data_IF_660912230205
#
_entry.id   IF_660912230205
#
_cell.length_a   1.000
_cell.length_b   1.000
_cell.length_c   1.000
_cell.angle_alpha   90.00
_cell.angle_beta   90.00
_cell.angle_gamma   90.00
#
_symmetry.space_group_name_H-M   'P 1'
#
loop_
_entity.id
_entity.type
_entity.pdbx_description
1 polymer ?
#
# COMPACT_ATOMS: atom_id res chain seq x y z
N UNK A 1 -41.47 4.22 22.73
CA UNK A 1 -40.26 4.44 23.60
C UNK A 1 -39.21 4.69 21.98
N UNK A 2 -39.08 5.58 21.62
CA UNK A 2 -38.64 6.15 20.64
C UNK A 2 -37.04 6.01 20.57
N UNK A 3 -36.18 4.74 20.79
CA UNK A 3 -35.10 5.28 20.70
C UNK A 3 -34.26 6.08 19.91
N UNK A 4 -33.67 7.03 20.38
CA UNK A 4 -33.25 7.95 19.65
C UNK A 4 -32.08 7.34 18.42
N UNK A 5 -32.39 8.16 17.22
CA UNK A 5 -32.00 7.74 16.33
C UNK A 5 -30.67 8.59 16.24
N UNK A 6 -30.29 9.26 16.86
CA UNK A 6 -29.16 9.63 16.85
C UNK A 6 -28.04 8.80 17.58
N UNK A 7 -28.06 8.33 18.46
CA UNK A 7 -27.41 7.13 19.20
C UNK A 7 -26.92 6.40 18.01
N UNK A 8 -27.65 5.73 17.46
CA UNK A 8 -27.27 4.75 16.05
C UNK A 8 -26.00 5.16 15.22
N UNK A 9 -26.06 6.87 14.87
CA UNK A 9 -25.38 7.28 13.90
C UNK A 9 -24.13 7.57 14.32
N UNK A 10 -23.47 6.96 15.75
CA UNK A 10 -22.40 7.45 16.57
C UNK A 10 -21.71 6.12 16.64
N UNK A 11 -22.47 4.84 16.16
CA UNK A 11 -21.64 3.75 16.12
C UNK A 11 -20.50 3.24 15.14
N UNK A 12 -19.42 3.03 15.17
CA UNK A 12 -18.30 2.78 14.86
C UNK A 12 -18.59 2.25 13.56
N UNK A 13 -19.26 1.36 13.23
CA UNK A 13 -19.74 0.39 12.17
C UNK A 13 -20.21 1.45 11.08
N UNK A 14 -21.41 2.10 11.31
CA UNK A 14 -22.10 3.28 10.36
C UNK A 14 -21.02 4.38 10.50
N UNK A 15 -20.01 4.80 11.14
CA UNK A 15 -19.11 5.89 10.38
C UNK A 15 -18.17 5.48 9.40
N UNK A 16 -17.33 3.61 9.65
CA UNK A 16 -16.87 3.05 8.57
C UNK A 16 -17.60 2.92 7.05
N UNK A 17 -19.04 2.56 7.35
CA UNK A 17 -20.18 2.60 5.91
C UNK A 17 -19.93 3.54 5.31
N UNK A 18 -20.32 5.14 6.12
CA UNK A 18 -20.12 5.99 5.36
C UNK A 18 -19.02 6.93 4.60
N UNK A 19 -17.73 6.66 5.41
CA UNK A 19 -16.12 6.52 4.70
C UNK A 19 -16.50 6.00 3.56
N UNK A 20 -16.57 4.59 3.50
CA UNK A 20 -16.57 3.77 2.57
C UNK A 20 -17.26 4.08 1.29
N UNK A 21 -18.70 4.56 1.42
CA UNK A 21 -19.00 5.02 0.63
C UNK A 21 -18.74 6.26 0.02
N UNK A 22 -18.06 7.48 0.79
CA UNK A 22 -17.39 8.36 0.30
C UNK A 22 -16.18 8.56 -0.30
N UNK A 23 -15.11 7.14 0.00
CA UNK A 23 -14.48 6.53 -0.87
C UNK A 23 -14.83 6.56 -2.10
N UNK A 24 -15.50 5.92 -2.46
CA UNK A 24 -15.95 5.36 -3.94
C UNK A 24 -16.25 6.65 -4.47
N UNK A 25 -17.26 7.46 -3.68
CA UNK A 25 -17.89 9.13 -4.19
C UNK A 25 -16.37 10.14 -4.84
N UNK A 26 -15.29 10.13 -3.99
CA UNK A 26 -14.04 10.67 -3.95
C UNK A 26 -13.17 10.27 -5.17
N UNK A 27 -13.64 8.90 -5.22
CA UNK A 27 -12.61 8.03 -6.18
C UNK A 27 -13.12 8.51 -7.63
N UNK A 28 -15.00 8.33 -7.60
CA UNK A 28 -15.45 8.83 -9.05
C UNK A 28 -15.45 10.36 -9.73
N UNK A 29 -15.04 11.33 -8.57
CA UNK A 29 -14.98 12.78 -8.77
C UNK A 29 -13.79 12.95 -9.24
N UNK A 30 -12.27 11.96 -8.56
CA UNK A 30 -11.35 12.40 -8.88
C UNK A 30 -10.91 11.87 -10.50
N UNK A 31 -11.46 10.89 -11.21
CA UNK A 31 -11.31 10.00 -12.19
C UNK A 31 -12.26 10.83 -13.16
N UNK A 32 -13.19 11.62 -12.78
CA UNK A 32 -14.46 12.76 -13.54
C UNK A 32 -13.44 13.88 -14.07
N UNK A 33 -11.88 14.03 -13.17
CA UNK A 33 -11.08 15.18 -13.19
C UNK A 33 -12.16 16.31 -12.64
N UNK A 34 -12.65 15.71 -11.41
CA UNK A 34 -12.92 16.99 -10.25
C UNK A 34 -11.38 17.52 -9.67
N UNK A 35 -11.15 18.75 -9.62
CA UNK A 35 -10.34 19.20 -8.43
C UNK A 35 -10.76 19.02 -6.85
N UNK A 36 -10.72 17.83 -5.89
CA UNK A 36 -11.36 17.27 -5.19
C UNK A 36 -10.17 18.23 -3.86
N UNK A 37 -9.49 18.02 -4.32
CA UNK A 37 -8.65 19.18 -3.17
C UNK A 37 -8.75 20.68 -3.16
N UNK A 38 -8.87 21.13 -3.81
CA UNK A 38 -9.80 22.67 -3.95
C UNK A 38 -10.97 22.40 -3.55
N UNK A 39 -12.09 21.78 -3.65
CA UNK A 39 -13.09 21.46 -2.90
C UNK A 39 -12.91 21.14 -1.28
N UNK A 40 -11.71 20.37 -0.56
CA UNK A 40 -11.58 20.11 0.08
C UNK A 40 -10.91 21.22 1.40
N UNK A 41 -10.21 22.38 0.66
CA UNK A 41 -9.72 23.25 1.19
C UNK A 41 -10.85 24.24 1.67
N UNK A 42 -11.36 24.43 0.86
CA UNK A 42 -12.90 25.11 0.55
C UNK A 42 -13.88 25.64 1.74
N UNK A 43 -13.52 24.17 2.64
CA UNK A 43 -14.22 23.91 4.04
C UNK A 43 -15.57 22.79 3.46
N UNK A 44 -15.62 22.12 2.59
CA UNK A 44 -17.03 21.07 2.30
C UNK A 44 -16.26 19.68 2.79
N UNK A 45 -15.36 19.34 3.76
CA UNK A 45 -15.04 18.43 4.09
C UNK A 45 -16.32 17.38 4.50
N UNK A 46 -17.21 17.60 4.44
CA UNK A 46 -18.40 16.89 4.98
C UNK A 46 -19.02 16.22 3.27
N UNK A 47 -18.64 16.08 2.13
CA UNK A 47 -18.87 15.93 1.00
C UNK A 47 -17.76 14.69 0.08
N UNK A 48 -16.16 14.36 0.75
CA UNK A 48 -15.44 14.09 0.26
C UNK A 48 -14.62 13.73 1.23
N UNK A 49 -13.75 12.46 1.30
CA UNK A 49 -12.94 12.08 2.15
C UNK A 49 -11.69 12.87 1.63
N UNK A 50 -10.49 13.25 3.25
CA UNK A 50 -9.18 14.07 3.25
C UNK A 50 -8.61 12.90 2.54
N UNK A 51 -7.17 12.71 1.79
CA UNK A 51 -6.24 12.67 1.29
C UNK A 51 -5.34 11.46 1.90
N UNK A 52 -5.36 11.56 3.21
CA UNK A 52 -4.78 10.63 4.04
C UNK A 52 -5.83 9.45 4.46
N UNK A 53 -6.67 9.61 4.72
CA UNK A 53 -8.08 8.39 4.90
C UNK A 53 -8.45 8.02 3.59
N UNK A 54 -8.31 8.98 2.86
CA UNK A 54 -8.84 8.29 1.18
C UNK A 54 -7.48 6.97 0.92
N UNK A 55 -5.82 7.17 1.04
CA UNK A 55 -5.13 6.48 1.17
C UNK A 55 -5.34 4.94 2.44
N UNK A 56 -5.64 5.45 3.35
CA UNK A 56 -5.63 4.42 4.28
C UNK A 56 -7.12 3.89 3.99
N UNK A 57 -7.94 3.66 4.02
CA UNK A 57 -9.11 3.03 3.01
C UNK A 57 -8.78 2.16 1.80
N UNK A 58 -7.95 2.95 0.92
CA UNK A 58 -8.03 1.93 -0.29
C UNK A 58 -6.48 0.79 0.33
N UNK A 59 -5.34 1.13 1.03
CA UNK A 59 -5.29 0.01 1.24
C UNK A 59 -6.11 -0.82 2.68
N UNK A 60 -6.65 -0.78 3.00
CA UNK A 60 -7.51 -1.48 3.58
C UNK A 60 -8.64 -2.39 3.21
N UNK A 61 -9.28 -1.37 1.88
CA UNK A 61 -10.16 -2.27 0.94
C UNK A 61 -9.18 -3.79 -0.16
N UNK A 62 -7.56 -2.94 -0.88
CA UNK A 62 -6.62 -3.62 -1.13
C UNK A 62 -6.41 -5.00 -0.56
N UNK A 63 -6.30 -4.81 0.74
CA UNK A 63 -5.88 -6.34 1.97
C UNK A 63 -7.24 -6.93 1.94
N UNK A 64 -8.02 -6.90 1.84
CA UNK A 64 -9.90 -7.57 2.17
C UNK A 64 -9.62 -8.76 1.23
N UNK A 65 -9.64 -8.74 0.37
CA UNK A 65 -9.21 -10.31 -0.46
C UNK A 65 -8.31 -11.35 0.34
N UNK A 66 -7.10 -10.57 0.35
CA UNK A 66 -6.07 -11.75 1.31
C UNK A 66 -6.25 -11.84 2.71
N UNK A 67 -6.91 -11.16 3.27
CA UNK A 67 -7.62 -11.41 4.98
C UNK A 67 -8.97 -12.88 4.53
N UNK A 68 -9.72 -12.60 3.52
CA UNK A 68 -10.52 -13.61 3.75
C UNK A 68 -10.02 -15.08 3.14
N UNK A 69 -9.16 -14.62 2.46
CA UNK A 69 -8.35 -16.00 2.22
C UNK A 69 -6.91 -16.91 3.04
N UNK A 70 -6.51 -15.97 3.98
CA UNK A 70 -5.56 -16.11 4.81
C UNK A 70 -6.49 -16.87 6.02
N UNK A 71 -7.71 -16.10 6.56
CA UNK A 71 -8.58 -16.91 7.17
C UNK A 71 -9.10 -17.91 7.09
N UNK A 72 -9.69 -18.50 5.69
CA UNK A 72 -9.81 -19.74 4.91
C UNK A 72 -8.99 -20.53 5.32
N UNK A 73 -7.71 -20.28 5.29
CA UNK A 73 -6.55 -20.86 5.34
C UNK A 73 -6.39 -21.65 6.37
N UNK A 74 -6.26 -20.91 7.24
CA UNK A 74 -6.24 -20.64 8.53
C UNK A 74 -7.12 -21.28 9.42
N UNK A 75 -8.35 -21.47 9.22
CA UNK A 75 -10.02 -22.47 9.17
C UNK A 75 -9.85 -23.63 8.99
N UNK A 76 -9.12 -23.97 7.67
CA UNK A 76 -8.83 -25.57 7.05
C UNK A 76 -7.38 -26.24 7.82
N UNK A 77 -6.68 -25.37 7.88
CA UNK A 77 -5.65 -25.60 8.47
C UNK A 77 -4.70 -25.94 10.05
N UNK A 78 -6.01 -25.51 10.67
CA UNK A 78 -6.18 -25.36 12.30
C UNK A 78 -5.29 -25.66 13.12
N UNK A 79 -4.09 -24.90 13.55
CA UNK A 79 -2.80 -24.77 14.05
C UNK A 79 -2.39 -26.37 14.98
N UNK A 80 -2.08 -27.23 14.24
CA UNK A 80 -1.44 -28.72 14.52
C UNK A 80 -0.50 -28.36 14.77
N UNK A 81 0.18 -28.56 16.53
CA UNK A 81 1.43 -28.85 16.49
C UNK A 81 2.72 -28.07 16.13
N UNK A 82 2.59 -27.64 14.54
CA UNK A 82 3.57 -26.61 13.45
C UNK A 82 4.59 -25.24 14.60
N UNK A 83 3.19 -25.06 15.67
CA UNK A 83 4.40 -23.82 16.64
C UNK A 83 4.92 -24.23 17.98
N UNK A 84 4.77 -25.36 17.78
CA UNK A 84 5.38 -26.23 19.21
C UNK A 84 7.48 -25.92 19.25
N UNK A 85 7.96 -26.04 17.99
CA UNK A 85 9.44 -26.41 17.78
C UNK A 85 9.93 -24.80 17.73
N UNK A 86 9.22 -23.63 17.33
CA UNK A 86 10.15 -22.46 16.90
C UNK A 86 10.38 -21.57 18.68
N UNK A 87 10.99 -22.31 19.34
CA UNK A 87 12.25 -21.70 20.43
C UNK A 87 12.07 -20.42 21.08
N UNK A 88 12.19 -20.05 22.61
CA UNK A 88 11.33 -19.12 23.22
C UNK A 88 12.22 -18.02 22.94
N UNK A 89 13.56 -17.97 21.98
CA UNK A 89 14.09 -16.94 21.85
C UNK A 89 13.34 -15.42 20.52
N UNK A 90 11.96 -15.75 20.11
CA UNK A 90 11.65 -16.02 18.60
C UNK A 90 10.63 -14.75 19.34
N UNK A 91 10.32 -14.55 20.24
CA UNK A 91 9.37 -13.86 21.22
C UNK A 91 9.45 -12.18 20.77
N UNK A 92 10.84 -11.99 21.11
CA UNK A 92 11.09 -10.66 21.65
C UNK A 92 12.04 -10.17 19.56
N UNK A 93 12.31 -11.18 19.16
CA UNK A 93 12.82 -10.50 17.78
C UNK A 93 11.17 -10.39 16.88
N UNK A 94 10.24 -11.57 16.71
CA UNK A 94 9.01 -11.26 16.59
C UNK A 94 8.06 -10.15 16.20
N UNK A 95 8.68 -9.14 17.88
CA UNK A 95 7.78 -8.36 18.16
C UNK A 95 8.45 -7.40 17.56
N UNK A 96 9.77 -7.11 17.95
CA UNK A 96 11.02 -5.70 17.12
C UNK A 96 10.64 -6.12 15.64
N UNK A 97 10.61 -7.43 14.79
CA UNK A 97 10.28 -7.28 13.12
C UNK A 97 8.83 -6.95 13.40
N UNK A 98 8.18 -7.24 13.93
CA UNK A 98 6.79 -6.98 13.38
C UNK A 98 6.15 -5.47 13.98
N UNK A 99 7.02 -4.54 15.15
CA UNK A 99 7.28 -2.87 15.65
C UNK A 99 7.86 -2.72 14.07
N UNK A 100 9.37 -3.05 13.72
CA UNK A 100 9.53 -2.24 12.69
C UNK A 100 9.39 -2.26 11.10
N UNK A 101 8.55 -3.83 11.15
CA UNK A 101 7.54 -3.45 9.70
C UNK A 101 6.54 -2.60 10.13
N UNK A 102 5.99 -3.19 10.87
CA UNK A 102 4.73 -2.32 10.87
C UNK A 102 4.65 -0.97 11.05
N UNK A 103 5.63 -0.02 11.58
CA UNK A 103 6.05 1.52 11.45
C UNK A 103 7.10 1.63 9.71
N UNK A 104 7.36 0.84 9.71
CA UNK A 104 8.35 1.19 8.39
C UNK A 104 7.34 1.34 7.21
N UNK A 105 6.60 0.88 6.97
CA UNK A 105 5.77 0.87 5.87
C UNK A 105 4.58 1.60 5.77
N UNK A 106 4.44 2.39 6.69
CA UNK A 106 3.24 3.62 6.73
C UNK A 106 4.68 4.71 6.19
N UNK A 107 6.10 4.70 7.10
CA UNK A 107 7.32 5.64 6.98
C UNK A 107 7.39 5.56 5.69
N UNK A 108 7.75 4.05 4.71
CA UNK A 108 7.98 4.47 3.51
C UNK A 108 6.95 4.73 2.57
N UNK A 109 5.72 4.63 2.81
CA UNK A 109 4.93 5.04 2.11
C UNK A 109 4.30 6.76 2.09
N UNK A 110 4.85 7.27 3.14
CA UNK A 110 4.47 8.64 3.40
C UNK A 110 5.91 8.99 2.57
N UNK A 111 6.93 8.62 2.90
CA UNK A 111 8.30 9.12 2.50
C UNK A 111 8.38 9.25 0.84
N UNK A 112 7.37 8.24 0.06
CA UNK A 112 7.21 7.97 -1.48
C UNK A 112 6.34 8.98 -1.71
N UNK A 113 5.25 9.40 -1.28
CA UNK A 113 4.00 9.97 -1.43
C UNK A 113 5.17 11.41 -1.19
N UNK A 114 6.19 11.99 -0.51
CA UNK A 114 6.42 12.75 -0.11
C UNK A 114 7.27 13.30 -1.02
N UNK A 115 7.68 12.65 -1.68
CA UNK A 115 9.42 12.82 -3.02
C UNK A 115 8.82 12.83 -4.21
N UNK A 116 7.27 11.59 -3.88
CA UNK A 116 6.93 11.92 -5.70
C UNK A 116 6.60 13.01 -5.32
N UNK A 117 5.76 13.82 -4.96
CA UNK A 117 4.83 15.25 -4.96
C UNK A 117 5.90 15.98 -5.31
N UNK A 118 6.99 15.71 -4.81
CA UNK A 118 8.47 17.21 -5.41
C UNK A 118 8.48 16.69 -6.78
N UNK A 119 8.74 15.62 -6.92
CA UNK A 119 8.81 14.65 -8.36
C UNK A 119 8.18 15.56 -9.37
N UNK A 120 6.73 15.53 -8.79
CA UNK A 120 6.12 16.00 -9.68
C UNK A 120 5.88 17.54 -10.12
N UNK A 121 7.06 18.37 -9.21
CA UNK A 121 7.01 20.03 -9.90
C UNK A 121 8.20 20.16 -10.68
N UNK A 122 8.43 21.32 -11.01
CA UNK A 122 9.95 22.41 -11.76
C UNK A 122 10.34 22.83 -10.34
N UNK A 123 11.87 22.58 -10.49
CA UNK A 123 12.65 23.52 -9.23
C UNK A 123 12.24 25.08 -9.62
N UNK A 124 11.73 25.58 -10.27
CA UNK A 124 11.04 27.04 -9.93
C UNK A 124 9.48 27.44 -9.22
N UNK A 125 9.02 25.85 -9.16
CA UNK A 125 7.99 25.96 -8.33
C UNK A 125 7.69 25.06 -7.04
N UNK A 126 8.98 25.05 -6.28
CA UNK A 126 9.17 24.49 -5.29
C UNK A 126 9.16 25.57 -4.33
N UNK A 127 7.85 26.16 -3.80
CA UNK A 127 7.09 26.84 -3.05
C UNK A 127 6.42 25.80 -1.78
N UNK A 128 6.72 26.27 -0.47
CA UNK A 128 5.85 25.19 0.17
C UNK A 128 4.94 25.00 0.24
N UNK A 129 3.54 25.63 -0.22
CA UNK A 129 2.26 25.54 -0.78
C UNK A 129 1.85 24.59 -2.31
N UNK A 130 3.21 24.36 -2.92
CA UNK A 130 2.70 23.95 -4.12
C UNK A 130 3.09 22.44 -3.66
N UNK A 131 4.47 22.76 -3.20
CA UNK A 131 4.85 21.06 -3.10
C UNK A 131 3.70 20.18 -1.89
N UNK A 132 3.22 21.12 -0.83
CA UNK A 132 1.75 20.45 -0.48
C UNK A 132 0.73 20.14 -0.95
N UNK A 133 0.52 20.55 -1.63
CA UNK A 133 -0.12 20.38 -2.72
C UNK A 133 -0.21 19.50 -3.54
N UNK A 134 0.54 19.56 -4.06
CA UNK A 134 1.25 17.86 -5.43
C UNK A 134 1.29 17.18 -4.46
N UNK A 135 1.80 17.02 -2.90
CA UNK A 135 2.01 15.96 -2.06
C UNK A 135 0.46 15.06 -2.29
N UNK A 136 -0.31 16.01 -1.64
CA UNK A 136 -1.70 15.65 -1.17
C UNK A 136 -2.60 15.26 -2.42
N UNK A 137 -2.79 15.99 -3.67
CA UNK A 137 -3.14 15.89 -5.14
C UNK A 137 -2.68 13.90 -5.66
N UNK A 138 -1.09 13.98 -5.23
CA UNK A 138 -0.41 12.50 -5.24
C UNK A 138 -1.12 11.84 -4.77
N UNK A 139 -1.71 11.86 -2.81
CA UNK A 139 -2.33 10.78 -2.50
C UNK A 139 -3.45 10.52 -3.29
N UNK A 140 -4.23 11.67 -3.74
CA UNK A 140 -5.97 11.21 -4.00
C UNK A 140 -5.78 10.72 -5.66
N UNK A 141 -4.70 11.07 -6.48
CA UNK A 141 -4.53 10.43 -7.31
C UNK A 141 -3.92 8.73 -7.75
N UNK A 142 -3.17 8.59 -7.08
CA UNK A 142 -2.76 7.11 -6.14
C UNK A 142 -3.54 6.53 -5.70
N UNK A 143 -4.81 6.97 -4.79
CA UNK A 143 -5.70 6.21 -4.00
C UNK A 143 -6.91 5.80 -5.02
N UNK A 144 -6.92 6.88 -6.40
CA UNK A 144 -8.12 6.52 -6.85
C UNK A 144 -7.69 5.38 -8.20
N UNK A 145 -6.39 5.43 -8.60
CA UNK A 145 -6.16 4.51 -9.69
C UNK A 145 -5.69 3.20 -9.30
N UNK A 146 -4.89 3.39 -7.78
CA UNK A 146 -3.58 1.95 -7.18
C UNK A 146 -4.40 0.49 -6.58
N UNK A 147 -6.21 1.16 -6.83
CA UNK A 147 -6.59 -0.11 -5.54
C UNK A 147 -7.00 -1.58 -6.49
N UNK A 148 -7.15 -1.66 -7.76
CA UNK A 148 -7.32 -2.89 -8.00
C UNK A 148 -5.87 -3.07 -8.27
N UNK A 149 -5.00 -2.70 -9.07
CA UNK A 149 -3.62 -3.07 -8.88
C UNK A 149 -3.04 -3.64 -7.39
N UNK A 150 -3.07 -2.97 -6.43
CA UNK A 150 -3.33 -3.21 -5.07
C UNK A 150 -3.55 -4.39 -4.74
N UNK A 151 -4.68 -4.42 -4.89
CA UNK A 151 -6.00 -5.63 -4.65
C UNK A 151 -4.97 -7.02 -5.08
N UNK A 152 -4.43 -7.21 -6.18
CA UNK A 152 -3.84 -7.90 -7.07
C UNK A 152 -2.54 -8.62 -7.17
N UNK A 153 -1.98 -7.17 -6.55
CA UNK A 153 -0.57 -7.56 -5.61
C UNK A 153 -0.69 -7.86 -4.43
N UNK A 154 -1.27 -7.45 -3.47
CA UNK A 154 -1.36 -8.23 -1.81
C UNK A 154 -2.50 -9.44 -2.23
N UNK A 155 -3.07 -9.94 -3.21
CA UNK A 155 -3.62 -11.10 -3.25
C UNK A 155 -2.27 -11.93 -3.88
N UNK A 156 -2.12 -11.64 -4.45
CA UNK A 156 -0.94 -12.59 -4.88
C UNK A 156 0.39 -13.19 -4.03
N UNK A 157 1.09 -11.77 -3.51
CA UNK A 157 1.55 -12.07 -2.36
C UNK A 157 1.39 -13.19 -1.26
N UNK A 158 -0.45 -13.06 -0.91
CA UNK A 158 -0.71 -13.86 -0.02
C UNK A 158 -0.87 -15.23 -0.01
N UNK A 159 -1.04 -15.35 -1.50
CA UNK A 159 -1.42 -16.52 -2.16
C UNK A 159 0.28 -17.27 -2.10
N UNK A 160 1.42 -16.39 -2.60
CA UNK A 160 2.64 -16.98 -2.49
C UNK A 160 3.22 -17.35 -0.77
N UNK A 161 2.98 -16.58 -0.45
CA UNK A 161 3.12 -17.03 1.14
C UNK A 161 2.74 -18.07 1.54
N UNK A 162 1.28 -18.59 1.69
CA UNK A 162 0.60 -19.60 1.95
C UNK A 162 1.45 -20.90 0.85
N UNK A 163 1.68 -20.42 -0.14
CA UNK A 163 1.94 -21.72 -1.13
C UNK A 163 3.70 -21.71 -0.13
N UNK A 164 4.41 -21.08 0.02
CA UNK A 164 5.78 -21.40 0.37
C UNK A 164 5.51 -21.95 1.93
N UNK A 165 4.55 -21.79 2.69
CA UNK A 165 4.38 -21.95 3.89
C UNK A 165 3.75 -23.72 4.53
N UNK A 166 2.34 -23.57 3.47
CA UNK A 166 1.76 -24.77 3.65
C UNK A 166 1.92 -25.90 2.69
N UNK A 167 2.45 -25.28 1.18
CA UNK A 167 2.22 -26.29 -0.02
C UNK A 167 3.91 -26.79 -0.32
N UNK A 168 5.22 -26.28 0.43
CA UNK A 168 5.94 -26.71 0.21
C UNK A 168 6.35 -28.31 0.33
N UNK A 169 5.60 -28.27 1.47
CA UNK A 169 5.54 -29.80 2.08
C UNK A 169 4.30 -30.61 1.19
N UNK A 170 3.81 -30.66 0.36
CA UNK A 170 2.67 -31.14 0.07
C UNK A 170 2.60 -31.45 -1.74
N UNK A 171 3.06 -32.50 -2.41
CA UNK A 171 2.47 -32.64 -3.69
C UNK A 171 1.52 -32.29 -4.62
N UNK A 172 1.70 -31.57 -5.37
CA UNK A 172 0.51 -31.01 -5.83
C UNK A 172 -0.12 -29.27 -6.17
N UNK A 173 0.93 -28.53 -5.74
CA UNK A 173 0.50 -27.40 -5.06
C UNK A 173 1.13 -26.36 -6.61
N UNK A 174 1.08 -27.00 -7.69
CA UNK A 174 1.67 -25.97 -9.11
C UNK A 174 0.84 -24.93 -9.07
N UNK A 175 -0.68 -25.01 -8.94
CA UNK A 175 -1.92 -23.99 -9.40
C UNK A 175 -1.95 -23.34 -8.98
N UNK A 176 -2.00 -22.91 -7.85
CA UNK A 176 -1.61 -22.69 -6.92
C UNK A 176 -0.47 -21.05 -7.03
N UNK A 177 0.54 -22.08 -7.20
CA UNK A 177 2.08 -20.80 -7.13
C UNK A 177 1.97 -20.22 -8.42
N UNK A 178 1.06 -20.74 -9.82
CA UNK A 178 1.22 -20.68 -11.14
C UNK A 178 0.07 -19.06 -10.75
N UNK A 179 -0.53 -19.10 -10.12
CA UNK A 179 -2.03 -18.23 -9.76
C UNK A 179 -1.25 -17.06 -8.67
N UNK A 180 -0.59 -17.70 -8.34
CA UNK A 180 0.02 -16.11 -7.39
C UNK A 180 1.09 -15.19 -8.57
N UNK A 181 2.19 -16.02 -9.19
CA UNK A 181 2.86 -15.47 -10.40
C UNK A 181 2.41 -14.71 -11.22
N UNK A 182 0.94 -15.17 -11.40
CA UNK A 182 -0.14 -14.96 -12.98
C UNK A 182 -0.47 -13.35 -12.19
N UNK A 183 -0.81 -13.66 -10.70
CA UNK A 183 -1.85 -12.15 -10.18
C UNK A 183 -0.74 -10.82 -9.95
N UNK A 184 1.08 -11.87 -9.54
CA UNK A 184 1.96 -10.69 -9.53
C UNK A 184 2.47 -9.78 -10.78
N UNK A 185 2.87 -10.31 -11.63
CA UNK A 185 2.88 -9.93 -13.21
C UNK A 185 1.87 -8.93 -13.30
N UNK A 186 0.99 -9.70 -13.32
CA UNK A 186 -0.07 -8.42 -13.97
C UNK A 186 -0.60 -7.07 -12.99
N UNK A 187 -0.51 -7.17 -11.72
CA UNK A 187 -0.70 -6.40 -11.05
C UNK A 187 0.71 -5.42 -11.11
N UNK A 188 1.64 -6.19 -11.11
CA UNK A 188 3.32 -5.15 -10.96
C UNK A 188 2.99 -4.42 -12.58
N UNK A 189 2.42 -5.02 -13.75
CA UNK A 189 2.69 -4.01 -15.32
C UNK A 189 1.93 -3.17 -14.62
N UNK A 190 0.31 -3.37 -14.10
CA UNK A 190 -0.45 -2.26 -14.36
C UNK A 190 -0.05 -1.16 -13.48
N UNK A 191 0.56 -1.69 -12.25
CA UNK A 191 1.02 -1.01 -11.19
C UNK A 191 1.51 0.45 -11.52
N UNK A 192 2.82 0.19 -12.46
CA UNK A 192 3.99 0.10 -12.81
C UNK A 192 3.66 1.57 -14.04
N UNK A 193 2.15 0.58 -15.16
CA UNK A 193 1.64 1.87 -15.80
C UNK A 193 0.90 2.91 -15.19
N UNK A 194 0.35 2.57 -14.21
CA UNK A 194 -0.30 3.78 -13.17
C UNK A 194 0.82 4.98 -12.86
N UNK A 195 1.71 4.29 -11.87
CA UNK A 195 2.27 5.10 -11.04
C UNK A 195 3.69 5.87 -11.86
N UNK A 196 4.28 5.72 -13.22
CA UNK A 196 4.91 6.07 -14.23
C UNK A 196 4.25 6.66 -15.25
N UNK A 197 3.03 6.56 -15.64
CA UNK A 197 2.27 6.82 -16.80
C UNK A 197 1.19 8.03 -15.81
N UNK A 198 0.36 7.32 -15.83
CA UNK A 198 -1.02 8.08 -15.37
C UNK A 198 -1.15 9.05 -14.24
N UNK A 199 -0.48 8.92 -13.36
CA UNK A 199 -0.71 9.47 -11.88
C UNK A 199 0.01 10.96 -12.27
N UNK A 200 1.64 11.06 -12.61
CA UNK A 200 2.38 11.85 -13.31
C UNK A 200 1.47 12.57 -14.04
N UNK A 201 1.02 12.16 -14.91
CA UNK A 201 0.52 12.93 -16.47
C UNK A 201 -0.67 13.69 -15.34
N UNK A 202 -1.59 12.82 -14.63
CA UNK A 202 -2.81 13.90 -14.09
C UNK A 202 -2.24 14.82 -13.23
N UNK A 203 -0.99 14.54 -12.55
CA UNK A 203 -0.50 15.77 -11.72
C UNK A 203 -0.06 16.74 -11.96
N UNK A 204 0.92 16.53 -13.04
CA UNK A 204 1.72 17.38 -14.04
C UNK A 204 0.50 18.62 -15.05
N UNK A 205 -0.96 17.83 -15.19
CA UNK A 205 -1.73 18.57 -15.79
C UNK A 205 -2.22 19.63 -14.44
N UNK A 206 -2.72 19.36 -13.31
CA UNK A 206 -3.08 19.95 -12.44
C UNK A 206 -1.82 21.27 -12.13
N UNK A 207 -0.57 20.67 -11.98
CA UNK A 207 -0.05 22.10 -11.53
C UNK A 207 0.48 22.64 -12.78
N UNK A 208 -0.80 23.06 -13.62
CA UNK A 208 -0.80 23.70 -15.14
C UNK A 208 0.39 23.55 -16.39
N UNK A 209 1.11 22.23 -16.45
CA UNK A 209 2.25 22.08 -17.21
C UNK A 209 1.42 21.15 -17.99
N UNK A 210 1.74 21.59 -19.03
CA UNK A 210 1.45 20.98 -20.91
C UNK A 210 2.36 19.78 -21.30
N UNK A 211 1.87 19.00 -22.37
CA UNK A 211 2.97 17.78 -22.47
C UNK A 211 4.01 18.55 -23.17
N UNK A 212 4.46 18.98 -23.50
CA UNK A 212 6.20 19.49 -23.90
C UNK A 212 6.53 19.77 -22.83
N UNK A 213 6.08 20.12 -21.49
CA UNK A 213 6.55 20.66 -20.33
C UNK A 213 6.45 20.46 -19.15
N UNK A 214 5.97 18.60 -19.17
CA UNK A 214 6.35 17.76 -17.97
C UNK A 214 7.46 17.55 -17.62
N UNK A 215 7.54 17.89 -15.89
CA UNK A 215 9.15 17.46 -15.34
C UNK A 215 9.37 15.77 -15.54
N UNK A 216 9.52 15.09 -16.26
CA UNK A 216 9.75 13.74 -16.50
C UNK A 216 11.16 13.45 -15.96
N UNK A 217 12.01 14.44 -16.07
CA UNK A 217 13.27 13.80 -15.51
C UNK A 217 13.26 13.73 -14.49
N UNK A 218 13.06 15.28 -13.16
CA UNK A 218 12.65 15.39 -11.79
C UNK A 218 11.92 14.14 -11.51
N UNK A 219 11.02 13.34 -11.92
CA UNK A 219 9.60 12.35 -11.50
C UNK A 219 10.91 11.12 -11.99
N UNK A 220 11.58 10.89 -12.47
CA UNK A 220 12.30 9.48 -12.71
C UNK A 220 13.49 10.50 -11.81
N UNK A 221 13.88 10.75 -11.80
CA UNK A 221 15.42 11.19 -10.82
C UNK A 221 14.72 10.65 -9.24
N UNK A 222 13.32 11.27 -8.76
CA UNK A 222 12.87 10.43 -7.15
C UNK A 222 12.46 9.59 -7.37
N UNK A 223 11.90 8.62 -8.38
CA UNK A 223 11.58 7.46 -8.18
C UNK A 223 13.02 6.34 -8.10
N UNK A 224 14.19 6.98 -8.96
CA UNK A 224 15.53 6.18 -8.58
C UNK A 224 15.35 6.08 -6.92
N UNK A 225 15.69 7.42 -6.18
CA UNK A 225 16.08 7.85 -5.08
C UNK A 225 15.29 7.15 -4.20
N UNK A 226 13.70 6.72 -4.37
CA UNK A 226 12.59 6.57 -3.73
C UNK A 226 13.47 4.67 -3.67
N UNK A 227 13.33 4.35 -5.25
CA UNK A 227 13.95 2.65 -5.05
C UNK A 227 15.06 2.60 -4.65
N UNK A 228 16.22 3.31 -4.34
CA UNK A 228 17.23 3.20 -3.97
C UNK A 228 17.10 3.36 -2.46
N UNK A 229 16.33 4.11 -1.57
CA UNK A 229 16.15 4.03 -0.34
C UNK A 229 15.25 2.77 0.28
N UNK A 230 14.57 1.93 -0.79
CA UNK A 230 13.89 1.04 -0.11
C UNK A 230 14.29 0.16 -0.09
N UNK A 231 15.69 -0.33 -0.83
CA UNK A 231 16.67 -1.18 -1.45
C UNK A 231 17.76 -1.72 -0.04
N UNK A 232 17.71 0.08 0.09
CA UNK A 232 18.39 -0.77 1.16
C UNK A 232 17.75 -0.43 2.46
N UNK A 233 16.61 0.07 2.90
CA UNK A 233 15.74 -0.76 3.81
C UNK A 233 15.43 -2.10 4.00
N UNK A 234 15.20 -2.62 2.79
CA UNK A 234 15.07 -4.02 2.28
C UNK A 234 16.21 -5.10 2.72
N UNK A 235 17.05 -4.37 2.15
CA UNK A 235 18.64 -5.00 2.44
C UNK A 235 19.00 -5.00 4.12
N UNK A 236 19.00 -4.05 4.57
CA UNK A 236 19.17 -3.64 5.95
C UNK A 236 18.21 -4.67 6.86
N UNK A 237 16.99 -4.77 6.44
CA UNK A 237 16.12 -5.72 6.38
C UNK A 237 16.34 -7.18 6.45
N UNK A 238 17.05 -7.58 5.68
CA UNK A 238 16.62 -9.03 5.37
C UNK A 238 18.45 -9.22 5.33
N UNK A 239 19.47 -8.85 5.35
CA UNK A 239 20.41 -9.59 5.16
C UNK A 239 21.59 -9.10 6.55
N UNK A 240 21.14 -8.21 7.47
CA UNK A 240 22.42 -8.06 8.36
C UNK A 240 21.07 -8.79 9.71
N UNK A 241 20.25 -9.88 9.27
CA UNK A 241 19.31 -10.58 10.35
C UNK A 241 20.99 -11.23 10.89
N UNK A 242 20.79 -11.14 12.04
CA UNK A 242 21.97 -12.44 12.64
C UNK A 242 21.75 -14.05 12.71
N UNK A 243 20.19 -14.37 12.12
CA UNK A 243 19.04 -15.26 11.83
C UNK A 243 20.50 -15.94 10.79
N UNK A 244 20.59 -15.55 9.75
CA UNK A 244 21.21 -16.08 8.84
C UNK A 244 22.33 -16.32 8.87
N UNK A 245 23.23 -15.94 9.47
CA UNK A 245 24.68 -16.07 9.89
C UNK A 245 24.63 -17.20 11.11
N UNK A 246 23.47 -17.12 12.03
CA UNK A 246 23.41 -18.70 12.64
C UNK A 246 22.47 -19.63 11.80
N UNK A 247 21.92 -19.75 11.18
CA UNK A 247 21.95 -20.65 10.56
C UNK A 247 22.60 -21.17 9.37
N UNK A 248 23.46 -20.66 8.63
CA UNK A 248 24.48 -20.70 8.42
C UNK A 248 25.34 -21.15 8.99
N UNK A 249 25.70 -21.35 10.10
CA UNK A 249 26.45 -21.76 11.37
C UNK A 249 25.88 -22.78 11.68
N UNK A 250 24.80 -23.50 11.96
CA UNK A 250 24.27 -24.32 12.57
C UNK A 250 24.10 -25.49 11.46
N UNK A 251 24.32 -25.46 9.92
CA UNK A 251 24.26 -25.97 8.63
C UNK A 251 25.45 -26.67 8.40
N UNK A 252 26.51 -25.46 8.50
CA UNK A 252 28.24 -25.67 8.68
C UNK A 252 28.51 -26.62 9.78
N UNK A 253 27.59 -26.85 10.46
CA UNK A 253 28.30 -27.54 11.82
C UNK A 253 27.35 -29.42 11.94
N UNK A 254 26.58 -28.88 11.01
CA UNK A 254 26.18 -30.93 10.57
C UNK A 254 27.06 -31.69 9.12
#
# INVERSE_FOLDING_TARGET
>A
MMMSFRLFKKHPIFEAFYDFAKYFRTRKAIKSGVDVLKIYSEDTSGKYLGPWKMNALENFIASFPSFIVLSYYDFLYEKGDWAENSVETSKLMKIYENILLSASIPFILLLACFLAGIGTLKFRDWKKAKISAAQLNYLYVNSSYGLFPQCLLVFGFTLLSIHTDYFLKVEGAGEELLLALFLLVVGVVWNSKIIFWNIPTLIFERNGYTQGSYPWSMFILVFIVIGYLCLNVLWWLFIDDPLIDHWVQDEANK
#
